data_IF_080232861063
#
_entry.id   IF_080232861063
#
_cell.length_a   1.000
_cell.length_b   1.000
_cell.length_c   1.000
_cell.angle_alpha   90.00
_cell.angle_beta   90.00
_cell.angle_gamma   90.00
#
_symmetry.space_group_name_H-M   'P 1'
#
loop_
_entity.id
_entity.type
_entity.pdbx_description
1 polymer ?
#
# COMPACT_ATOMS: atom_id res chain seq x y z
N UNK A 1 30.59 -8.27 10.75
CA UNK A 1 29.62 -8.67 12.00
C UNK A 1 28.65 -8.06 11.88
N UNK A 2 27.47 -7.50 11.05
CA UNK A 2 25.85 -7.47 10.72
C UNK A 2 25.51 -8.72 9.76
N UNK A 3 26.52 -8.92 8.58
CA UNK A 3 26.09 -9.49 7.69
C UNK A 3 26.33 -11.15 7.90
N UNK A 4 27.46 -11.63 8.90
CA UNK A 4 27.53 -12.82 9.57
C UNK A 4 26.85 -12.85 10.35
N UNK A 5 25.88 -12.48 10.81
CA UNK A 5 24.40 -12.88 12.03
C UNK A 5 23.57 -13.51 11.01
N UNK A 6 23.28 -14.74 11.59
CA UNK A 6 22.77 -15.49 11.12
C UNK A 6 21.40 -15.69 9.99
N UNK A 7 20.45 -14.22 11.19
CA UNK A 7 18.61 -14.13 10.71
C UNK A 7 19.48 -13.29 9.21
N UNK A 8 20.60 -12.47 8.80
CA UNK A 8 20.95 -11.55 7.86
C UNK A 8 21.34 -12.72 7.13
N UNK A 9 22.35 -13.38 7.36
CA UNK A 9 23.01 -13.77 6.30
C UNK A 9 22.20 -15.22 4.99
N UNK A 10 20.65 -15.44 6.05
CA UNK A 10 20.02 -16.39 5.54
C UNK A 10 19.02 -15.76 4.35
N UNK A 11 19.54 -14.21 4.64
CA UNK A 11 18.30 -13.10 3.42
C UNK A 11 19.43 -13.20 2.36
N UNK A 12 20.64 -12.40 2.59
CA UNK A 12 21.26 -12.30 1.90
C UNK A 12 22.40 -12.74 0.97
N UNK A 13 22.98 -13.02 -0.27
CA UNK A 13 24.15 -13.18 -1.12
C UNK A 13 25.36 -12.54 -1.46
N UNK A 14 26.23 -13.24 -1.07
CA UNK A 14 27.91 -12.35 -1.09
C UNK A 14 28.47 -12.86 -2.09
N UNK A 15 28.50 -12.20 -3.24
CA UNK A 15 29.54 -12.53 -4.28
C UNK A 15 31.62 -13.07 -4.12
N UNK A 16 31.59 -13.41 -4.18
CA UNK A 16 33.83 -13.44 -4.36
C UNK A 16 34.54 -12.23 -4.03
N UNK A 17 33.36 -11.18 -4.74
CA UNK A 17 33.93 -9.92 -4.62
C UNK A 17 34.11 -8.98 -3.33
N UNK A 18 32.93 -9.70 -1.95
CA UNK A 18 32.34 -9.11 -0.96
C UNK A 18 31.27 -8.00 -1.43
N UNK A 19 30.87 -8.25 -2.40
CA UNK A 19 29.22 -7.32 -2.62
C UNK A 19 28.13 -8.36 -2.52
N UNK A 20 27.44 -7.89 -1.51
CA UNK A 20 26.14 -7.97 -0.88
C UNK A 20 24.66 -8.05 -2.01
N UNK A 21 24.31 -9.22 -2.01
CA UNK A 21 22.99 -8.80 -3.19
C UNK A 21 21.83 -9.46 -2.09
N UNK A 22 20.66 -9.09 -2.19
CA UNK A 22 19.12 -9.30 -2.11
C UNK A 22 18.32 -9.22 -3.29
N UNK A 23 17.57 -10.32 -3.24
CA UNK A 23 16.17 -10.50 -3.59
C UNK A 23 15.12 -9.68 -3.35
N UNK A 24 14.72 -8.91 -4.38
CA UNK A 24 13.67 -8.04 -4.28
C UNK A 24 12.41 -8.33 -3.32
N UNK A 25 12.13 -9.53 -3.55
CA UNK A 25 10.54 -9.81 -2.36
C UNK A 25 11.61 -10.10 -0.93
N UNK A 26 12.50 -10.46 -0.78
CA UNK A 26 13.23 -10.48 0.77
C UNK A 26 13.44 -9.02 1.61
N UNK A 27 13.41 -7.72 0.59
CA UNK A 27 13.60 -6.69 1.08
C UNK A 27 12.85 -6.61 2.38
N UNK A 28 11.54 -6.56 2.41
CA UNK A 28 10.62 -6.82 3.99
C UNK A 28 11.64 -7.54 5.17
N UNK A 29 12.12 -8.55 4.85
CA UNK A 29 12.83 -9.17 5.63
C UNK A 29 13.85 -8.98 6.16
N UNK A 30 14.88 -8.39 5.49
CA UNK A 30 15.97 -7.86 5.53
C UNK A 30 15.68 -6.60 6.75
N UNK A 31 14.84 -5.92 6.19
CA UNK A 31 14.86 -4.40 6.86
C UNK A 31 14.20 -4.81 8.26
N UNK A 32 13.26 -5.88 8.88
CA UNK A 32 12.70 -6.31 10.27
C UNK A 32 14.14 -6.72 10.66
N UNK A 33 14.64 -7.58 9.84
CA UNK A 33 15.92 -8.33 10.83
C UNK A 33 16.86 -7.25 11.32
N UNK A 34 17.79 -6.21 10.39
CA UNK A 34 18.15 -5.10 10.73
C UNK A 34 17.76 -4.44 12.01
N UNK A 35 16.38 -3.77 11.88
CA UNK A 35 15.49 -3.31 13.03
C UNK A 35 15.76 -4.14 14.39
N UNK A 36 15.48 -5.35 14.36
CA UNK A 36 15.49 -6.52 15.38
C UNK A 36 16.52 -6.03 15.73
N UNK A 37 17.96 -6.34 15.16
CA UNK A 37 19.31 -6.32 15.73
C UNK A 37 20.21 -4.97 16.04
N UNK A 38 18.72 -3.47 16.02
CA UNK A 38 19.35 -2.51 16.57
C UNK A 38 19.96 -1.37 15.17
N UNK A 39 19.85 -2.07 13.76
CA UNK A 39 20.53 -1.15 12.71
C UNK A 39 19.48 -0.32 12.42
N UNK A 40 19.13 0.83 12.55
CA UNK A 40 18.29 1.52 11.60
C UNK A 40 18.33 1.44 10.06
N UNK A 41 17.59 1.41 9.36
CA UNK A 41 17.50 1.03 7.79
C UNK A 41 17.32 2.55 7.06
N UNK A 42 18.05 2.82 5.88
CA UNK A 42 17.84 3.57 5.53
C UNK A 42 17.35 3.15 3.78
N UNK A 43 16.48 3.00 3.28
CA UNK A 43 16.06 2.17 2.31
C UNK A 43 15.79 2.76 1.09
N UNK A 44 16.93 2.75 0.29
CA UNK A 44 16.81 3.68 -1.01
C UNK A 44 16.86 3.04 -2.32
N UNK A 45 15.73 1.75 -2.06
CA UNK A 45 15.82 0.84 -2.96
C UNK A 45 14.92 1.25 -4.37
N UNK A 46 14.57 2.55 -3.85
CA UNK A 46 13.08 2.76 -4.76
C UNK A 46 11.47 2.07 -4.69
N UNK A 47 11.02 2.16 -5.54
CA UNK A 47 9.44 1.89 -5.62
C UNK A 47 9.34 1.24 -6.97
N UNK A 48 8.78 0.38 -7.48
CA UNK A 48 8.21 -0.01 -8.86
C UNK A 48 7.00 1.37 -9.62
N UNK A 49 7.04 1.95 -10.60
CA UNK A 49 6.07 2.53 -10.73
C UNK A 49 4.78 2.26 -11.00
N UNK A 50 3.91 2.28 -10.77
CA UNK A 50 2.29 1.35 -11.24
C UNK A 50 2.05 2.29 -12.64
N UNK A 51 1.31 1.62 -13.35
CA UNK A 51 0.59 2.27 -14.22
C UNK A 51 -0.27 3.93 -14.10
N UNK A 52 -0.24 4.62 -14.15
CA UNK A 52 -0.55 6.30 -14.36
C UNK A 52 -2.07 6.65 -14.91
N UNK A 53 -2.26 6.92 -13.90
CA UNK A 53 -4.01 7.36 -14.22
C UNK A 53 -4.46 9.01 -13.23
N UNK A 54 -4.68 9.62 -14.42
CA UNK A 54 -5.11 11.47 -14.59
C UNK A 54 -6.47 11.08 -14.04
N UNK A 55 -6.76 12.07 -12.97
CA UNK A 55 -8.17 12.94 -12.84
C UNK A 55 -7.86 13.83 -11.70
N UNK A 56 -8.79 14.48 -11.41
CA UNK A 56 -8.64 15.52 -10.44
C UNK A 56 -9.72 15.28 -8.91
N UNK A 57 -9.34 16.16 -7.92
CA UNK A 57 -9.86 16.14 -7.26
C UNK A 57 -10.98 17.48 -7.42
N UNK A 58 -12.64 16.57 -7.12
CA UNK A 58 -13.83 17.05 -7.26
C UNK A 58 -13.60 18.24 -6.53
N UNK A 59 -13.77 19.77 -7.49
CA UNK A 59 -13.95 20.97 -6.93
C UNK A 59 -15.64 21.47 -6.18
N UNK A 60 -16.43 20.66 -5.84
CA UNK A 60 -17.83 20.55 -6.01
C UNK A 60 -17.96 21.88 -4.85
N UNK A 61 -19.66 22.71 -4.89
CA UNK A 61 -19.36 23.75 -3.41
C UNK A 61 -19.50 22.79 -2.10
N UNK A 62 -18.25 22.47 -1.49
CA UNK A 62 -18.27 21.89 -0.02
C UNK A 62 -17.23 20.83 -0.08
N UNK A 63 -16.40 20.62 -0.81
CA UNK A 63 -15.12 20.28 -0.59
C UNK A 63 -13.87 21.07 -1.19
N UNK A 64 -13.45 20.84 0.33
CA UNK A 64 -12.20 21.08 0.29
C UNK A 64 -10.96 20.54 0.99
N UNK A 65 -9.97 20.27 0.84
CA UNK A 65 -8.60 19.51 1.73
C UNK A 65 -8.37 20.29 2.92
N UNK A 66 -8.22 20.16 4.10
CA UNK A 66 -8.48 20.73 5.26
C UNK A 66 -6.38 21.02 5.45
N UNK A 67 -5.87 21.96 6.15
CA UNK A 67 -4.62 21.76 5.97
C UNK A 67 -3.86 20.92 6.68
N UNK A 68 -4.21 20.18 7.39
CA UNK A 68 -3.55 19.24 8.26
C UNK A 68 -3.55 17.76 6.88
N UNK A 69 -4.36 17.51 6.27
CA UNK A 69 -4.92 16.20 5.34
C UNK A 69 -3.57 16.66 4.35
N UNK A 70 -3.90 17.75 3.72
CA UNK A 70 -2.40 18.40 2.42
C UNK A 70 -1.16 17.99 3.36
N UNK A 71 -0.98 18.95 4.44
CA UNK A 71 0.66 18.26 5.16
C UNK A 71 0.38 16.56 5.35
N UNK A 72 -0.50 15.83 5.50
CA UNK A 72 0.05 14.70 5.94
C UNK A 72 0.27 13.93 4.36
N UNK A 73 -0.56 13.87 3.09
CA UNK A 73 -0.41 13.42 2.40
C UNK A 73 0.87 14.29 1.30
N UNK A 74 1.14 15.53 1.69
CA UNK A 74 2.95 16.18 1.27
C UNK A 74 4.10 15.48 2.05
N UNK A 75 3.60 14.98 3.34
CA UNK A 75 4.77 14.63 4.42
C UNK A 75 5.21 12.79 3.64
N UNK A 76 3.86 12.32 3.48
CA UNK A 76 3.97 11.04 2.62
C UNK A 76 4.53 10.97 1.29
N UNK A 77 4.45 12.07 0.66
CA UNK A 77 4.92 11.95 -0.91
C UNK A 77 6.55 12.82 -0.40
N UNK A 78 6.76 13.56 -0.11
CA UNK A 78 8.16 14.00 0.54
C UNK A 78 8.65 14.84 -1.32
N UNK A 79 7.55 15.09 -1.68
CA UNK A 79 8.26 16.00 -2.69
C UNK A 79 8.71 14.87 -4.05
N UNK A 80 8.05 13.79 -3.95
CA UNK A 80 8.82 12.71 -4.95
C UNK A 80 10.48 11.90 -4.85
N UNK A 81 10.61 12.44 -3.46
CA UNK A 81 12.31 11.70 -3.10
C UNK A 81 11.85 10.60 -2.74
N UNK A 82 13.26 9.61 -3.11
CA UNK A 82 13.63 8.54 -2.81
C UNK A 82 12.95 7.94 -1.58
N UNK A 83 12.71 9.00 -0.45
CA UNK A 83 12.75 8.90 0.92
C UNK A 83 11.31 8.95 1.18
N UNK A 84 10.22 9.44 0.20
CA UNK A 84 9.19 9.51 0.31
C UNK A 84 8.16 8.08 -0.29
N UNK A 85 7.24 7.90 -0.14
CA UNK A 85 6.32 6.85 -0.91
C UNK A 85 5.78 5.92 0.63
N UNK A 86 6.20 6.22 1.55
CA UNK A 86 5.74 4.94 2.53
C UNK A 86 5.66 5.62 4.30
N UNK A 87 5.15 5.25 4.87
CA UNK A 87 4.66 5.82 6.35
C UNK A 87 3.20 5.11 6.64
N UNK A 88 3.18 5.61 7.80
CA UNK A 88 1.82 5.57 8.43
C UNK A 88 1.25 7.02 9.06
N UNK A 89 -0.01 6.91 8.47
CA UNK A 89 -0.45 8.14 8.94
C UNK A 89 -1.88 8.14 10.31
N UNK A 90 -1.56 8.58 11.23
CA UNK A 90 -2.36 8.59 12.56
C UNK A 90 -3.35 9.63 12.77
N UNK A 91 -4.38 9.51 12.57
CA UNK A 91 -5.51 10.56 12.80
C UNK A 91 -6.64 10.09 13.73
N UNK A 92 -7.16 11.34 14.60
CA UNK A 92 -8.66 10.81 15.35
C UNK A 92 -9.46 10.43 14.80
N UNK A 93 -10.41 9.27 14.82
CA UNK A 93 -12.00 8.62 14.23
C UNK A 93 -12.40 10.63 13.63
N UNK A 94 -13.09 10.04 12.37
CA UNK A 94 -13.91 11.36 11.93
C UNK A 94 -12.95 12.15 11.32
N UNK A 95 -11.80 12.45 11.65
CA UNK A 95 -10.37 12.87 10.84
C UNK A 95 -10.38 13.12 9.38
N UNK A 96 -11.06 12.02 8.73
CA UNK A 96 -11.30 11.92 7.06
C UNK A 96 -9.94 11.13 6.97
N UNK A 97 -9.38 9.87 7.30
CA UNK A 97 -8.15 9.43 6.97
C UNK A 97 -8.43 9.09 5.57
N UNK A 98 -9.36 8.39 4.92
CA UNK A 98 -9.82 8.44 3.66
C UNK A 98 -9.63 9.52 2.48
N UNK A 99 -9.75 10.90 3.26
CA UNK A 99 -9.54 11.66 2.36
C UNK A 99 -7.93 11.83 2.15
N UNK A 100 -6.91 11.64 3.29
CA UNK A 100 -5.62 11.80 3.42
C UNK A 100 -5.09 11.06 1.98
N UNK A 101 -5.98 9.44 2.07
CA UNK A 101 -5.77 8.39 1.19
C UNK A 101 -5.64 9.47 -0.22
N UNK A 102 -7.06 10.06 -0.32
CA UNK A 102 -7.61 10.27 -1.90
C UNK A 102 -6.60 11.42 -1.99
N UNK A 103 -5.72 11.95 -1.27
CA UNK A 103 -5.22 13.45 -1.27
C UNK A 103 -3.85 12.62 -1.58
N UNK A 104 -2.87 11.46 -1.30
CA UNK A 104 -1.81 11.03 -1.54
C UNK A 104 -2.02 10.44 -3.35
N UNK A 105 -3.27 9.44 -2.99
CA UNK A 105 -3.66 9.19 -4.76
C UNK A 105 -3.42 10.37 -5.87
N UNK A 106 -4.16 11.84 -5.53
CA UNK A 106 -4.19 12.79 -6.36
C UNK A 106 -2.25 13.02 -6.43
N UNK A 107 -1.85 13.03 -5.25
CA UNK A 107 -0.23 13.15 -5.77
C UNK A 107 0.68 12.53 -6.73
N UNK A 108 0.18 11.02 -6.20
CA UNK A 108 1.20 9.72 -7.01
C UNK A 108 0.37 9.90 -8.35
N UNK A 109 -0.97 9.91 -8.80
CA UNK A 109 -1.58 10.03 -9.98
C UNK A 109 -1.16 8.82 -10.74
N UNK A 110 -1.64 7.49 -10.13
CA UNK A 110 -1.11 6.07 -10.37
C UNK A 110 -2.35 5.36 -9.87
N UNK A 111 -2.21 3.84 -10.26
CA UNK A 111 -3.12 2.91 -10.33
C UNK A 111 -2.98 2.67 -8.56
N UNK A 112 -4.01 2.61 -7.95
CA UNK A 112 -4.29 2.55 -6.24
C UNK A 112 -4.93 1.01 -5.65
N UNK A 113 -4.27 0.51 -5.09
CA UNK A 113 -5.04 -0.93 -4.56
C UNK A 113 -5.18 0.23 -2.64
N UNK A 114 -6.48 -0.34 -2.83
CA UNK A 114 -6.64 -0.05 -0.92
C UNK A 114 -7.41 -1.44 -0.29
N UNK A 115 -6.73 -1.56 0.64
CA UNK A 115 -7.04 -2.90 1.26
C UNK A 115 -7.93 -2.50 2.82
N UNK A 116 -8.76 -2.93 3.16
CA UNK A 116 -10.02 -2.61 4.08
C UNK A 116 -10.54 -3.61 5.17
N UNK A 117 -11.11 -3.47 6.10
CA UNK A 117 -11.57 -4.36 6.72
C UNK A 117 -12.88 -5.55 6.09
N UNK A 118 -13.65 -5.30 5.90
CA UNK A 118 -14.65 -5.16 5.56
C UNK A 118 -15.25 -4.82 4.39
N UNK A 119 -16.44 -5.34 3.72
CA UNK A 119 -17.34 -4.86 2.56
C UNK A 119 -17.54 -3.65 2.24
N UNK A 120 -18.56 -2.90 3.87
CA UNK A 120 -18.57 -1.89 3.97
C UNK A 120 -17.64 -1.29 4.06
N UNK A 121 -16.48 -1.28 4.47
CA UNK A 121 -15.92 0.04 3.88
C UNK A 121 -15.11 0.16 2.98
N UNK A 122 -15.48 -1.31 2.18
CA UNK A 122 -14.62 -0.56 0.53
C UNK A 122 -15.34 -0.14 -0.36
N UNK A 123 -17.10 -0.33 0.27
CA UNK A 123 -18.16 0.76 -0.76
C UNK A 123 -18.09 2.07 0.27
N UNK A 124 -17.32 2.26 1.41
CA UNK A 124 -17.46 3.56 2.06
C UNK A 124 -16.31 4.12 0.93
N UNK A 125 -15.12 3.16 0.54
CA UNK A 125 -14.14 4.02 0.54
C UNK A 125 -14.33 4.46 -0.97
N UNK A 126 -15.12 3.05 -1.84
CA UNK A 126 -15.92 3.53 -3.76
C UNK A 126 -16.19 4.93 -3.55
N UNK A 127 -17.39 4.81 -2.77
CA UNK A 127 -18.23 6.24 -2.90
C UNK A 127 -17.50 7.59 -2.58
N UNK A 128 -16.56 7.66 -1.10
CA UNK A 128 -16.11 8.55 -1.14
C UNK A 128 -14.72 9.14 -2.15
N UNK A 129 -14.26 7.96 -2.55
CA UNK A 129 -13.31 7.93 -4.08
C UNK A 129 -14.37 8.58 -5.42
N UNK A 130 -15.76 8.48 -5.59
CA UNK A 130 -16.18 8.60 -6.68
C UNK A 130 -16.83 10.34 -6.28
N UNK A 131 -17.43 10.56 -4.63
CA UNK A 131 -17.85 11.82 -4.49
C UNK A 131 -16.91 12.77 -4.79
N UNK A 132 -15.35 12.51 -4.84
CA UNK A 132 -14.66 14.06 -4.10
C UNK A 132 -13.51 13.86 -5.11
N UNK A 133 -13.77 13.02 -6.48
CA UNK A 133 -12.75 12.74 -7.47
C UNK A 133 -13.34 12.85 -8.70
N UNK A 134 -12.58 13.56 -9.94
CA UNK A 134 -13.20 12.82 -11.30
C UNK A 134 -13.46 11.59 -11.75
N UNK A 135 -12.91 10.68 -10.81
CA UNK A 135 -13.05 9.08 -11.41
C UNK A 135 -14.22 8.36 -11.11
N UNK A 136 -14.36 7.73 -12.39
CA UNK A 136 -15.97 7.13 -12.31
C UNK A 136 -16.32 5.65 -11.93
N UNK A 137 -17.31 5.10 -12.17
CA UNK A 137 -17.60 3.63 -12.41
C UNK A 137 -16.88 2.41 -12.95
N UNK A 138 -15.84 3.31 -13.86
CA UNK A 138 -15.43 2.24 -14.83
C UNK A 138 -13.79 2.66 -14.31
N UNK A 139 -13.49 3.68 -13.43
CA UNK A 139 -11.95 3.77 -12.98
C UNK A 139 -11.72 3.26 -11.53
N UNK A 140 -13.19 3.01 -10.76
CA UNK A 140 -13.39 2.07 -9.78
C UNK A 140 -13.96 1.17 -9.40
N UNK A 141 -13.53 -0.06 -8.98
CA UNK A 141 -13.77 -1.60 -8.46
C UNK A 141 -13.79 -2.01 -7.45
N UNK A 142 -14.05 -2.62 -6.92
CA UNK A 142 -14.20 -3.52 -5.64
C UNK A 142 -14.31 -4.95 -5.83
N UNK A 143 -13.21 -5.01 -5.33
CA UNK A 143 -12.89 -6.45 -5.26
C UNK A 143 -12.83 -6.89 -3.84
N UNK A 144 -14.18 -8.37 -4.19
CA UNK A 144 -14.47 -8.68 -2.75
C UNK A 144 -15.08 -10.12 -2.75
N UNK A 145 -15.66 -10.93 -1.94
CA UNK A 145 -16.11 -12.45 -1.95
C UNK A 145 -17.11 -12.10 -3.29
N UNK A 146 -18.21 -11.24 -3.55
CA UNK A 146 -18.67 -11.44 -4.12
C UNK A 146 -18.51 -10.08 -5.74
N UNK A 147 -17.94 -9.60 -5.79
CA UNK A 147 -17.52 -8.76 -7.11
C UNK A 147 -15.78 -9.08 -7.44
N UNK A 148 -15.19 -9.01 -8.60
CA UNK A 148 -13.70 -9.16 -8.72
C UNK A 148 -13.43 -8.20 -10.08
N UNK A 149 -13.83 -7.03 -9.65
CA UNK A 149 -13.57 -6.15 -10.64
C UNK A 149 -12.25 -5.17 -10.05
N UNK A 150 -11.05 -5.69 -11.08
CA UNK A 150 -9.69 -4.89 -11.08
C UNK A 150 -10.12 -3.86 -12.14
N UNK A 151 -9.45 -2.50 -11.32
CA UNK A 151 -10.07 -1.13 -12.07
C UNK A 151 -8.34 -0.16 -11.96
N UNK A 152 -8.56 0.45 -12.14
CA UNK A 152 -7.24 1.62 -11.93
C UNK A 152 -7.39 1.83 -10.45
N UNK A 153 -8.22 2.29 -9.75
CA UNK A 153 -8.24 2.03 -8.48
C UNK A 153 -9.17 1.21 -8.47
N UNK A 154 -8.60 0.01 -7.11
CA UNK A 154 -8.99 -1.45 -6.78
C UNK A 154 -9.23 -1.53 -5.42
N UNK A 155 -10.55 -1.40 -4.56
CA UNK A 155 -10.86 -1.49 -3.46
C UNK A 155 -11.13 -3.07 -2.66
N UNK A 156 -10.76 -3.28 -2.23
CA UNK A 156 -10.72 -5.13 -1.79
C UNK A 156 -10.56 -4.95 -0.05
N UNK A 157 -10.35 -6.22 0.15
CA UNK A 157 -11.31 -7.05 1.86
C UNK A 157 -9.64 -7.45 2.05
N UNK A 158 -8.94 -7.19 2.91
CA UNK A 158 -8.04 -7.88 3.46
C UNK A 158 -8.31 -9.71 3.53
N UNK A 159 -9.74 -9.81 3.63
CA UNK A 159 -9.45 -11.25 4.03
C UNK A 159 -9.95 -12.19 2.49
N UNK A 160 -9.82 -11.15 1.48
CA UNK A 160 -10.29 -11.76 -0.12
C UNK A 160 -8.53 -12.41 -0.22
N UNK A 161 -7.66 -11.65 -0.20
CA UNK A 161 -6.04 -11.46 -0.44
C UNK A 161 -5.84 -12.65 0.27
N UNK A 162 -6.13 -12.92 1.82
CA UNK A 162 -5.83 -13.82 2.41
C UNK A 162 -6.61 -15.43 2.55
N UNK A 163 -7.70 -15.03 1.22
CA UNK A 163 -8.18 -16.77 1.01
C UNK A 163 -7.31 -17.22 0.51
N UNK A 164 -7.73 -19.14 1.44
CA UNK A 164 -6.95 -20.32 0.82
C UNK A 164 -7.79 -21.45 0.31
N UNK A 165 -8.17 -22.14 -0.55
CA UNK A 165 -8.39 -23.07 -0.44
C UNK A 165 -8.44 -24.09 0.48
N UNK A 166 -7.35 -24.11 0.40
CA UNK A 166 -7.02 -25.65 1.74
C UNK A 166 -5.90 -24.82 2.43
N UNK A 167 -5.68 -25.45 3.62
CA UNK A 167 -4.35 -25.25 4.73
C UNK A 167 -3.01 -25.01 4.25
N UNK A 168 -2.64 -25.74 2.93
CA UNK A 168 -1.41 -25.93 2.17
C UNK A 168 -1.59 -25.79 0.95
N UNK A 169 -2.38 -24.74 0.72
CA UNK A 169 -2.72 -24.11 -0.60
C UNK A 169 -1.97 -22.74 -0.53
N UNK A 170 -1.29 -22.06 -1.39
CA UNK A 170 -1.15 -20.73 -1.79
C UNK A 170 -2.44 -19.72 -1.91
N UNK A 171 -2.17 -18.15 -1.29
CA UNK A 171 -3.38 -17.66 -1.21
C UNK A 171 -3.73 -17.41 -2.97
N UNK A 172 -4.97 -17.70 -2.71
CA UNK A 172 -5.46 -17.45 -4.07
C UNK A 172 -5.25 -16.19 -4.74
N UNK A 173 -5.75 -15.32 -4.32
CA UNK A 173 -5.97 -13.70 -4.35
C UNK A 173 -4.76 -12.35 -4.43
N UNK A 174 -3.23 -13.10 -4.04
CA UNK A 174 -2.27 -12.65 -4.57
C UNK A 174 -1.87 -11.52 -5.44
N UNK A 175 -1.84 -12.83 -6.75
CA UNK A 175 -2.12 -12.29 -7.85
C UNK A 175 -2.23 -11.04 -8.11
N UNK A 176 -3.55 -10.46 -7.55
CA UNK A 176 -3.73 -8.94 -7.92
C UNK A 176 -2.76 -7.77 -7.91
N UNK A 177 -1.68 -7.77 -7.09
CA UNK A 177 -0.83 -6.97 -6.85
C UNK A 177 -0.05 -6.57 -8.09
N UNK A 178 0.06 -8.32 -8.53
CA UNK A 178 0.62 -7.96 -10.40
C UNK A 178 -0.58 -7.49 -11.11
N UNK A 179 -1.69 -7.63 -11.26
CA UNK A 179 -2.49 -7.59 -12.28
C UNK A 179 -2.87 -6.45 -12.32
N UNK A 180 -2.75 -5.37 -11.40
CA UNK A 180 -3.56 -4.39 -11.24
C UNK A 180 -2.44 -3.02 -11.36
N UNK A 181 -0.79 -3.41 -11.84
CA UNK A 181 -0.11 -2.20 -12.06
C UNK A 181 -0.24 -1.58 -11.12
N UNK A 182 -0.28 -1.47 -9.90
CA UNK A 182 -0.52 -0.64 -9.11
C UNK A 182 1.04 0.14 -8.23
N UNK A 183 0.80 1.33 -8.02
CA UNK A 183 1.87 2.12 -7.79
C UNK A 183 1.88 2.66 -6.43
N UNK A 184 0.50 2.55 -6.01
CA UNK A 184 0.22 2.97 -4.56
C UNK A 184 -0.79 2.08 -3.82
N UNK A 185 -0.38 1.32 -2.77
CA UNK A 185 -1.01 0.24 -1.72
C UNK A 185 -1.58 1.54 -0.86
N UNK A 186 -2.63 0.96 -0.19
CA UNK A 186 -3.35 1.99 0.94
C UNK A 186 -3.59 1.00 1.83
N UNK A 187 -3.10 0.81 3.38
CA UNK A 187 -3.93 -0.15 4.21
C UNK A 187 -4.41 0.52 4.84
N UNK A 188 -5.73 0.52 4.94
CA UNK A 188 -6.68 1.47 6.00
C UNK A 188 -7.00 0.23 7.17
N UNK A 189 -6.96 0.79 8.95
CA UNK A 189 -6.68 -0.06 9.52
C UNK A 189 -5.34 -0.79 10.21
N UNK A 190 -4.19 -0.18 9.62
CA UNK A 190 -3.12 -1.10 9.75
C UNK A 190 -2.97 -1.62 10.89
N UNK A 191 -3.25 -1.19 11.92
CA UNK A 191 -2.98 -2.21 12.86
C UNK A 191 -3.35 -3.61 12.91
N UNK A 192 -4.38 -3.29 12.12
CA UNK A 192 -4.11 -5.45 12.12
C UNK A 192 -3.45 -6.34 10.83
N UNK A 193 -2.63 -5.39 10.34
CA UNK A 193 -1.77 -5.96 9.61
C UNK A 193 -0.73 -7.16 10.31
N UNK A 194 -0.40 -7.18 11.76
CA UNK A 194 0.72 -7.76 12.54
C UNK A 194 -0.09 -9.29 12.92
N UNK A 195 -1.35 -9.21 12.63
CA UNK A 195 -2.11 -10.52 12.17
C UNK A 195 -1.74 -11.25 11.74
N UNK A 196 -1.00 -12.74 11.95
CA UNK A 196 -0.52 -13.57 10.95
C UNK A 196 -1.06 -13.92 9.51
N UNK A 197 -2.60 -13.46 9.39
CA UNK A 197 -3.21 -14.01 8.13
C UNK A 197 -3.13 -12.84 7.52
N UNK A 198 -2.39 -11.81 7.72
CA UNK A 198 -2.44 -10.28 6.74
C UNK A 198 -1.27 -10.61 6.77
N UNK A 199 -0.33 -10.72 7.71
CA UNK A 199 1.24 -10.37 7.02
C UNK A 199 1.50 -10.79 5.52
N UNK A 200 1.25 -11.51 4.73
CA UNK A 200 0.84 -11.98 3.77
C UNK A 200 0.57 -11.12 2.18
N UNK A 201 -0.22 -9.85 3.07
CA UNK A 201 -0.02 -8.77 1.91
C UNK A 201 0.34 -8.18 2.42
#
# INVERSE_FOLDING_TARGET
EVIEHATVEDIIEVDDSGRVFLSAVRRGDLKQALVKLGYPVDDRGGYESGAGMDFELSCDEGFQLRDYQQKAAAAFHMGGSDLGGCGVVVLPCGAGKTVVGIAAMNLLKTNTLVLTTNTIAVRQWVREIRAKTSLTENDVGEYTGDHKNIRPVTVATYQILTHRRGKLDGFTHLDLFDRGSFGLIIYDEVHLLPAPVFRAT
#
